data_IF_646149956604
#
_entry.id   IF_646149956604
#
_cell.length_a   1.000
_cell.length_b   1.000
_cell.length_c   1.000
_cell.angle_alpha   90.00
_cell.angle_beta   90.00
_cell.angle_gamma   90.00
#
_symmetry.space_group_name_H-M   'P 1'
#
loop_
_entity.id
_entity.type
_entity.pdbx_description
1 polymer ?
#
# COMPACT_ATOMS: atom_id res chain seq x y z
N UNK A 1 -38.76 16.68 71.40
CA UNK A 1 -38.59 15.13 71.51
C UNK A 1 -38.19 13.89 70.84
N UNK A 2 -37.48 13.19 70.41
CA UNK A 2 -37.32 12.18 69.64
C UNK A 2 -36.60 12.18 68.29
N UNK A 3 -35.54 12.32 68.09
CA UNK A 3 -34.27 12.29 66.66
C UNK A 3 -34.75 10.89 65.92
N UNK A 4 -33.87 11.05 65.20
CA UNK A 4 -33.19 10.31 64.10
C UNK A 4 -34.64 9.84 62.61
N UNK A 5 -33.68 9.77 61.05
CA UNK A 5 -32.59 9.23 60.87
C UNK A 5 -32.07 9.87 59.29
N UNK A 6 -31.15 9.99 58.97
CA UNK A 6 -30.68 10.66 57.22
C UNK A 6 -30.39 9.42 56.41
N UNK A 7 -30.83 9.55 54.91
CA UNK A 7 -30.09 8.88 54.33
C UNK A 7 -31.04 8.26 53.29
N UNK A 8 -31.20 8.10 51.98
CA UNK A 8 -30.41 8.81 50.79
C UNK A 8 -30.62 8.23 49.63
N UNK A 9 -31.53 8.57 48.65
CA UNK A 9 -31.94 8.02 47.38
C UNK A 9 -30.38 8.87 46.58
N UNK A 10 -29.25 8.35 47.08
CA UNK A 10 -28.00 8.09 46.03
C UNK A 10 -28.47 7.19 44.29
N UNK A 11 -27.58 8.70 44.04
CA UNK A 11 -27.57 8.54 42.39
C UNK A 11 -26.58 7.64 42.56
N UNK A 12 -26.85 5.84 42.20
CA UNK A 12 -25.51 5.37 41.74
C UNK A 12 -24.88 5.70 40.07
N UNK A 13 -24.43 6.15 39.68
CA UNK A 13 -23.78 6.47 38.77
C UNK A 13 -23.33 4.62 37.67
N UNK A 14 -24.43 3.96 37.29
CA UNK A 14 -23.67 3.13 36.16
C UNK A 14 -22.29 3.16 36.16
N UNK A 15 -21.39 2.07 35.71
CA UNK A 15 -20.53 1.85 35.50
C UNK A 15 -20.18 2.68 34.28
N UNK A 16 -19.40 3.89 34.49
CA UNK A 16 -18.97 4.52 33.23
C UNK A 16 -18.58 4.03 31.83
N UNK A 17 -19.22 4.50 30.56
CA UNK A 17 -18.51 3.67 29.41
C UNK A 17 -16.93 3.48 29.74
N UNK A 18 -16.01 2.14 30.16
CA UNK A 18 -14.89 1.84 29.72
C UNK A 18 -13.98 2.91 28.73
N UNK A 19 -13.80 4.27 29.50
CA UNK A 19 -12.61 4.44 28.56
C UNK A 19 -12.16 3.55 27.45
N UNK A 20 -12.13 4.36 26.64
CA UNK A 20 -11.88 3.82 25.22
C UNK A 20 -10.48 3.37 25.66
N UNK A 21 -10.78 1.67 25.45
CA UNK A 21 -9.15 0.67 25.57
C UNK A 21 -8.51 0.89 23.78
N UNK A 22 -7.82 2.47 24.02
CA UNK A 22 -6.73 2.40 22.72
C UNK A 22 -6.24 1.05 23.15
N UNK A 23 -7.02 -0.30 22.02
CA UNK A 23 -6.16 -1.50 21.80
C UNK A 23 -4.93 -0.74 21.37
N UNK A 24 -3.55 -1.42 21.89
CA UNK A 24 -2.53 -0.56 21.37
C UNK A 24 -2.45 -0.39 19.70
N UNK A 25 -2.59 0.11 19.39
CA UNK A 25 -2.48 0.36 18.12
C UNK A 25 -0.73 0.02 17.53
N UNK A 26 -0.93 -1.50 16.97
CA UNK A 26 -0.29 -2.20 16.80
C UNK A 26 0.65 -1.10 15.88
N UNK A 27 1.67 -0.45 16.28
CA UNK A 27 2.52 0.08 15.37
C UNK A 27 2.68 -0.10 14.62
N UNK A 28 2.25 0.57 13.15
CA UNK A 28 2.48 0.01 11.42
C UNK A 28 3.84 -0.93 11.42
N UNK A 29 4.10 -2.00 10.80
CA UNK A 29 5.64 -2.29 10.95
C UNK A 29 5.97 -2.13 9.62
N UNK A 30 7.31 -1.26 10.23
CA UNK A 30 7.93 -0.72 8.88
C UNK A 30 9.13 -1.05 8.37
N UNK A 31 9.48 -2.68 8.43
CA UNK A 31 10.46 -3.32 8.64
C UNK A 31 11.27 -3.86 7.57
N UNK A 32 9.62 -4.01 6.14
CA UNK A 32 9.74 -4.09 4.99
C UNK A 32 10.36 -2.68 4.31
N UNK A 33 9.55 -1.76 4.26
CA UNK A 33 9.70 -0.54 3.90
C UNK A 33 11.15 -0.17 4.47
N UNK A 34 11.67 -0.08 5.37
CA UNK A 34 12.93 -0.02 5.67
C UNK A 34 14.00 -0.72 5.13
N UNK A 35 14.17 -2.13 4.91
CA UNK A 35 14.65 -3.46 3.93
C UNK A 35 14.71 -2.66 2.53
N UNK A 36 13.86 -2.56 2.26
CA UNK A 36 13.54 -2.21 0.58
C UNK A 36 14.49 -0.57 0.42
N UNK A 37 14.57 0.31 1.41
CA UNK A 37 14.93 1.50 1.33
C UNK A 37 16.63 1.12 1.33
N UNK A 38 16.92 0.41 2.41
CA UNK A 38 18.18 -0.24 2.81
C UNK A 38 19.10 -0.68 1.30
N UNK A 39 18.25 -1.67 0.41
CA UNK A 39 18.63 -2.48 -0.42
C UNK A 39 18.78 -1.61 -2.04
N UNK A 40 17.98 -0.39 -1.91
CA UNK A 40 18.10 0.57 -3.28
C UNK A 40 19.50 0.59 -3.25
N UNK A 41 19.98 0.55 -4.58
CA UNK A 41 21.28 0.66 -5.31
C UNK A 41 21.20 1.86 -5.54
N UNK A 42 23.21 2.41 -6.29
CA UNK A 42 22.96 3.80 -6.66
C UNK A 42 22.12 4.24 -8.02
N UNK A 43 21.73 5.11 -8.34
CA UNK A 43 21.29 5.16 -9.53
C UNK A 43 19.84 4.70 -9.73
N UNK A 44 19.07 4.70 -8.47
CA UNK A 44 17.79 4.04 -8.69
C UNK A 44 16.62 4.84 -8.00
N UNK A 45 15.53 5.00 -8.16
CA UNK A 45 14.86 6.38 -7.70
C UNK A 45 13.04 5.02 -7.29
N UNK A 46 12.61 5.64 -6.03
CA UNK A 46 10.84 4.74 -5.92
C UNK A 46 10.22 6.11 -5.87
N UNK A 47 9.03 5.49 -5.62
CA UNK A 47 7.65 5.96 -5.18
C UNK A 47 7.38 5.99 -3.58
N UNK A 48 6.70 7.25 -3.49
CA UNK A 48 6.37 7.40 -2.20
C UNK A 48 4.77 6.02 -2.53
N UNK A 49 4.37 5.83 -3.83
CA UNK A 49 3.29 5.08 -4.11
C UNK A 49 3.48 3.64 -4.06
N UNK A 50 5.48 3.21 -4.49
CA UNK A 50 5.51 1.85 -4.86
C UNK A 50 5.92 1.35 -3.49
N UNK A 51 6.25 2.39 -2.21
CA UNK A 51 6.40 1.73 -1.19
C UNK A 51 5.39 1.31 -0.06
N UNK A 52 4.24 2.60 -0.78
CA UNK A 52 2.75 2.23 -0.04
C UNK A 52 2.74 0.86 -0.31
N UNK A 53 2.50 0.76 -1.22
CA UNK A 53 1.70 -0.67 -2.13
C UNK A 53 2.90 -1.95 -1.50
N UNK A 54 4.03 -1.91 -1.47
CA UNK A 54 4.50 -2.56 -0.58
C UNK A 54 4.49 -3.38 0.89
N UNK A 55 4.60 -2.30 1.01
CA UNK A 55 3.84 -2.48 3.10
C UNK A 55 2.45 -2.47 2.90
N UNK A 56 1.66 -2.49 1.87
CA UNK A 56 -0.34 -2.27 2.21
C UNK A 56 -0.44 -1.56 2.69
N UNK A 57 0.08 -0.01 2.52
CA UNK A 57 -0.35 1.06 3.10
C UNK A 57 -0.79 2.34 2.00
N UNK A 58 -1.08 3.74 2.98
CA UNK A 58 -0.91 4.61 1.41
C UNK A 58 0.02 5.35 1.57
N UNK A 59 0.58 6.04 0.63
CA UNK A 59 1.61 7.14 0.56
C UNK A 59 1.86 8.43 1.29
N UNK A 60 0.71 8.95 1.80
CA UNK A 60 0.38 9.77 3.19
C UNK A 60 1.52 9.43 4.50
N UNK A 61 1.01 8.47 4.86
CA UNK A 61 1.39 7.93 6.04
C UNK A 61 2.95 7.69 5.89
N UNK A 62 3.45 7.25 4.52
CA UNK A 62 4.99 6.56 4.47
C UNK A 62 5.86 7.93 4.04
N UNK A 63 5.10 8.72 3.58
CA UNK A 63 6.01 10.26 3.54
C UNK A 63 6.20 11.00 4.99
N UNK A 64 4.96 10.81 5.92
CA UNK A 64 4.89 11.16 7.33
C UNK A 64 5.95 10.51 8.26
N UNK A 65 6.06 9.13 7.56
CA UNK A 65 7.13 8.24 7.90
C UNK A 65 8.34 8.73 7.78
N UNK A 66 8.67 8.85 6.80
CA UNK A 66 9.94 9.13 6.63
C UNK A 66 10.94 10.03 6.67
N UNK A 67 9.97 11.27 6.79
CA UNK A 67 10.58 12.44 7.10
C UNK A 67 10.31 12.58 8.72
N UNK A 68 9.92 12.01 9.20
CA UNK A 68 9.89 12.13 10.88
C UNK A 68 10.85 11.12 11.68
N UNK A 69 11.21 10.15 10.86
CA UNK A 69 12.47 9.02 11.36
C UNK A 69 13.47 9.17 10.99
N UNK A 70 14.82 9.60 11.66
CA UNK A 70 16.27 9.56 11.64
C UNK A 70 16.94 8.05 11.10
N UNK A 71 17.90 8.92 10.40
CA UNK A 71 18.60 7.84 10.06
C UNK A 71 17.94 6.55 9.10
N UNK A 72 17.13 6.84 8.35
CA UNK A 72 16.62 5.79 7.44
C UNK A 72 17.51 6.33 6.15
N UNK A 73 18.20 4.86 6.09
CA UNK A 73 19.07 5.16 4.69
C UNK A 73 18.29 5.27 3.37
N UNK A 74 19.05 5.78 2.35
CA UNK A 74 18.35 6.04 0.37
C UNK A 74 16.63 6.88 0.56
N UNK A 75 16.44 7.06 1.67
CA UNK A 75 15.03 8.23 2.00
C UNK A 75 14.93 9.24 0.94
N UNK A 76 15.96 9.69 0.36
CA UNK A 76 16.20 10.70 -0.79
C UNK A 76 15.79 9.97 -1.92
N UNK A 77 15.94 8.77 -2.40
CA UNK A 77 15.97 8.12 -3.22
C UNK A 77 14.23 8.05 -3.36
N UNK A 78 13.17 8.13 -2.90
CA UNK A 78 11.89 8.20 -2.72
C UNK A 78 11.09 9.81 -3.30
N UNK A 79 10.62 9.27 -4.39
CA UNK A 79 10.10 10.81 -5.41
C UNK A 79 8.61 10.34 -5.16
N UNK A 80 7.73 12.03 -6.09
CA UNK A 80 6.59 11.73 -6.61
C UNK A 80 5.91 10.55 -7.72
N UNK A 81 5.52 10.33 -7.83
CA UNK A 81 4.86 9.68 -9.23
C UNK A 81 5.34 9.82 -10.44
N UNK A 82 5.58 11.17 -10.61
CA UNK A 82 5.94 11.42 -11.49
C UNK A 82 7.38 11.63 -11.92
N UNK A 83 8.26 11.54 -10.60
CA UNK A 83 9.46 11.37 -10.72
C UNK A 83 10.63 12.47 -9.96
N UNK A 84 9.43 13.75 -9.60
CA UNK A 84 9.88 14.59 -9.18
C UNK A 84 10.24 14.47 -7.72
N UNK A 85 11.31 15.24 -7.00
CA UNK A 85 11.76 15.48 -5.60
C UNK A 85 9.97 16.28 -4.80
N UNK A 86 9.45 16.05 -4.25
CA UNK A 86 8.55 16.02 -3.52
C UNK A 86 8.70 17.33 -2.73
N UNK A 87 7.90 18.67 -2.56
CA UNK A 87 8.08 19.91 -2.39
C UNK A 87 8.64 20.21 -0.90
N UNK A 88 7.18 19.10 -0.10
CA UNK A 88 7.99 18.95 1.45
C UNK A 88 9.16 18.07 1.69
N UNK A 89 10.10 17.87 1.12
CA UNK A 89 11.14 17.12 1.09
C UNK A 89 11.68 17.91 2.42
N UNK A 90 12.42 17.13 3.12
CA UNK A 90 13.72 17.30 4.27
C UNK A 90 14.16 16.48 4.45
N UNK A 91 15.90 16.56 4.60
CA UNK A 91 16.79 15.34 5.46
C UNK A 91 16.31 15.18 6.46
N UNK A 92 16.35 13.82 6.89
CA UNK A 92 16.23 13.37 8.19
C UNK A 92 17.13 13.85 8.91
N UNK A 93 18.74 14.31 8.69
CA UNK A 93 19.16 14.91 9.87
C UNK A 93 19.11 16.22 9.29
N UNK A 94 18.43 17.23 10.49
CA UNK A 94 18.41 18.27 10.49
C UNK A 94 19.30 19.66 9.61
N UNK A 95 20.93 18.95 10.21
CA UNK A 95 21.95 20.01 9.85
C UNK A 95 22.65 19.34 8.05
N UNK A 96 21.78 18.64 7.41
CA UNK A 96 22.11 18.23 6.20
C UNK A 96 21.08 19.21 5.66
N UNK A 97 22.43 20.55 4.60
CA UNK A 97 21.65 21.17 3.81
C UNK A 97 22.00 20.77 2.05
N UNK A 98 22.56 19.28 1.89
CA UNK A 98 22.71 19.39 0.67
C UNK A 98 21.75 19.77 -0.80
N UNK A 99 21.94 19.82 -1.68
CA UNK A 99 21.02 20.26 -2.54
C UNK A 99 20.53 18.59 -3.13
N UNK A 100 19.29 17.82 -2.72
CA UNK A 100 18.81 16.23 -3.26
C UNK A 100 19.06 16.42 -4.45
N UNK A 101 19.34 17.42 -6.02
CA UNK A 101 19.02 16.93 -6.87
C UNK A 101 20.70 16.53 -6.77
N UNK A 102 21.67 17.58 -6.62
CA UNK A 102 23.15 16.90 -6.81
C UNK A 102 23.18 15.87 -6.24
N UNK A 103 22.65 15.35 -5.19
CA UNK A 103 23.00 13.90 -4.42
C UNK A 103 22.47 13.15 -5.32
N UNK A 104 21.17 13.41 -5.92
CA UNK A 104 20.58 12.41 -6.31
C UNK A 104 21.76 11.76 -8.00
N UNK A 105 21.88 13.23 -8.48
CA UNK A 105 22.73 12.89 -10.11
C UNK A 105 24.24 12.25 -9.00
N UNK A 106 25.08 12.70 -8.38
CA UNK A 106 26.34 12.26 -7.61
C UNK A 106 25.75 10.49 -7.75
N UNK A 107 25.06 9.81 -7.47
CA UNK A 107 23.79 8.76 -7.42
C UNK A 107 23.67 7.86 -8.52
N UNK A 108 24.60 8.70 -9.93
CA UNK A 108 23.80 8.81 -10.99
C UNK A 108 22.62 8.19 -11.38
N UNK A 109 21.46 9.16 -11.18
CA UNK A 109 20.00 9.47 -11.12
C UNK A 109 19.70 10.05 -12.22
N UNK A 110 19.31 9.88 -13.15
CA UNK A 110 19.21 10.95 -14.75
C UNK A 110 17.89 11.90 -14.45
N UNK A 111 18.09 13.14 -14.59
CA UNK A 111 17.21 14.18 -14.48
C UNK A 111 16.96 14.62 -16.12
N UNK A 112 15.61 15.05 -16.78
CA UNK A 112 15.55 15.54 -17.79
C UNK A 112 15.49 17.17 -17.70
N UNK A 113 14.87 18.29 -18.65
CA UNK A 113 15.07 19.06 -18.45
C UNK A 113 14.26 20.00 -17.29
N UNK A 114 12.95 19.30 -17.33
CA UNK A 114 12.05 19.67 -16.13
C UNK A 114 12.77 18.73 -14.83
N UNK A 115 14.04 18.27 -14.16
CA UNK A 115 13.94 18.26 -13.19
C UNK A 115 13.04 16.92 -12.56
N UNK A 116 12.64 16.03 -13.61
CA UNK A 116 12.01 14.74 -13.50
C UNK A 116 13.15 13.79 -13.60
N UNK A 117 13.19 12.60 -12.49
CA UNK A 117 13.99 11.25 -12.90
C UNK A 117 13.66 10.60 -13.87
N UNK A 118 14.60 9.78 -14.52
CA UNK A 118 14.27 9.29 -15.62
C UNK A 118 13.60 7.98 -14.90
N UNK A 119 11.83 7.73 -15.97
CA UNK A 119 11.53 6.36 -15.46
C UNK A 119 11.84 5.02 -15.44
N UNK A 120 13.18 5.13 -16.57
CA UNK A 120 13.70 3.49 -16.50
C UNK A 120 14.86 3.45 -15.19
N UNK A 121 15.16 4.52 -14.46
CA UNK A 121 15.74 3.82 -13.62
C UNK A 121 14.54 3.76 -11.81
N UNK A 122 12.93 3.80 -12.06
CA UNK A 122 12.18 3.36 -11.07
C UNK A 122 11.84 2.24 -10.54
N UNK A 123 12.00 1.73 -9.64
CA UNK A 123 11.82 0.30 -9.16
C UNK A 123 10.48 0.70 -8.58
N UNK A 124 9.19 -0.15 -8.98
CA UNK A 124 8.03 -0.57 -8.45
C UNK A 124 7.98 -1.28 -7.54
N UNK A 125 6.74 -1.77 -6.92
CA UNK A 125 6.68 -2.23 -5.57
C UNK A 125 6.68 -3.92 -5.78
N UNK A 126 6.70 -4.56 -7.05
CA UNK A 126 7.43 -5.92 -7.18
C UNK A 126 8.80 -6.25 -7.27
N UNK A 127 9.39 -5.17 -7.86
CA UNK A 127 10.92 -5.08 -7.99
C UNK A 127 11.76 -4.82 -6.26
N UNK A 128 10.76 -3.84 -5.61
CA UNK A 128 11.18 -3.94 -4.32
C UNK A 128 11.22 -5.03 -3.34
N UNK A 129 10.36 -5.69 -3.49
CA UNK A 129 9.72 -7.23 -2.82
C UNK A 129 11.46 -7.99 -3.42
N UNK A 130 11.36 -8.14 -4.73
CA UNK A 130 12.52 -9.20 -5.40
C UNK A 130 13.75 -8.58 -4.72
N UNK A 131 14.16 -7.05 -4.42
CA UNK A 131 14.86 -7.00 -3.59
C UNK A 131 15.47 -7.10 -2.33
N UNK A 132 14.28 -7.38 -1.94
CA UNK A 132 14.29 -7.57 -0.18
C UNK A 132 14.53 -8.70 -0.47
N UNK A 133 14.32 -10.13 -1.07
CA UNK A 133 14.57 -11.41 -1.59
C UNK A 133 13.19 -12.30 -1.27
N UNK A 134 11.77 -11.44 -1.15
CA UNK A 134 10.68 -12.15 -0.98
C UNK A 134 10.01 -12.36 -2.55
N UNK A 135 10.86 -12.18 -3.23
CA UNK A 135 10.56 -12.94 -4.26
C UNK A 135 9.79 -14.46 -4.49
N UNK A 136 8.40 -14.13 -5.20
CA UNK A 136 7.77 -15.31 -5.76
C UNK A 136 8.53 -15.09 -6.85
N UNK A 137 8.84 -17.23 -7.27
CA UNK A 137 9.72 -17.27 -8.29
C UNK A 137 9.20 -16.13 -9.78
N UNK A 138 10.33 -15.68 -10.21
CA UNK A 138 9.87 -14.92 -11.42
C UNK A 138 9.90 -15.81 -12.62
N UNK A 139 8.17 -15.32 -13.03
CA UNK A 139 7.74 -15.89 -14.32
C UNK A 139 8.27 -15.37 -15.47
N UNK A 140 9.29 -16.04 -16.33
CA UNK A 140 10.00 -15.46 -17.55
C UNK A 140 9.63 -14.62 -18.51
N UNK A 141 10.10 -13.16 -18.55
CA UNK A 141 9.54 -12.94 -20.23
C UNK A 141 8.61 -13.02 -21.33
N UNK A 142 9.59 -14.26 -21.70
CA UNK A 142 8.34 -15.51 -22.50
C UNK A 142 7.25 -15.65 -22.17
N UNK A 143 6.99 -16.27 -20.87
CA UNK A 143 5.45 -16.43 -20.29
C UNK A 143 4.69 -15.27 -20.22
N UNK A 144 5.20 -13.99 -19.60
CA UNK A 144 4.83 -12.89 -19.48
C UNK A 144 4.05 -12.27 -21.00
N UNK A 145 4.76 -12.26 -21.71
CA UNK A 145 4.92 -11.74 -23.12
C UNK A 145 3.94 -12.56 -24.33
N UNK A 146 3.75 -14.26 -23.83
CA UNK A 146 3.11 -15.34 -24.62
C UNK A 146 1.51 -14.84 -23.91
N UNK A 147 1.36 -14.38 -23.00
CA UNK A 147 -0.20 -15.38 -21.64
C UNK A 147 -1.21 -14.32 -21.10
N UNK A 148 -1.06 -12.81 -21.05
CA UNK A 148 -1.32 -12.56 -20.60
C UNK A 148 -2.43 -12.77 -18.77
N UNK A 149 -0.98 -12.61 -18.54
CA UNK A 149 -1.36 -13.72 -16.85
C UNK A 149 -1.30 -12.65 -15.96
N UNK A 150 -1.24 -11.43 -16.03
CA UNK A 150 -1.94 -10.86 -15.06
C UNK A 150 -3.08 -10.15 -15.46
N UNK A 151 -4.04 -10.59 -16.88
CA UNK A 151 -5.44 -10.23 -17.06
C UNK A 151 -5.87 -11.87 -16.56
N UNK A 152 -5.85 -12.96 -16.71
CA UNK A 152 -5.58 -14.36 -15.98
C UNK A 152 -5.97 -14.37 -14.55
N UNK A 153 -5.21 -13.88 -14.00
CA UNK A 153 -5.10 -13.81 -12.62
C UNK A 153 -6.20 -12.64 -12.38
N UNK A 154 -6.48 -11.81 -12.87
CA UNK A 154 -7.69 -10.73 -12.44
C UNK A 154 -8.58 -11.51 -12.68
N UNK A 155 -8.60 -11.85 -14.41
CA UNK A 155 -10.22 -12.67 -14.31
C UNK A 155 -10.72 -13.82 -13.40
N UNK A 156 -9.63 -14.90 -13.09
CA UNK A 156 -9.75 -15.26 -11.67
C UNK A 156 -10.13 -14.99 -10.22
N UNK A 157 -9.62 -13.99 -9.73
CA UNK A 157 -9.75 -13.44 -8.86
C UNK A 157 -11.73 -12.67 -9.26
N UNK A 158 -11.50 -11.83 -10.38
CA UNK A 158 -13.33 -11.41 -10.27
C UNK A 158 -14.28 -12.43 -10.74
N UNK A 159 -13.68 -13.52 -11.00
CA UNK A 159 -14.84 -14.76 -11.48
C UNK A 159 -15.36 -15.47 -9.41
N UNK A 160 -14.62 -15.21 -8.87
CA UNK A 160 -15.28 -15.13 -7.30
C UNK A 160 -16.34 -13.95 -7.08
N UNK A 161 -16.03 -12.80 -7.48
CA UNK A 161 -17.25 -11.92 -6.98
C UNK A 161 -18.19 -11.94 -8.33
N UNK A 162 -17.79 -12.56 -8.88
CA UNK A 162 -18.94 -12.28 -10.50
C UNK A 162 -20.00 -13.89 -9.84
N UNK A 163 -19.75 -14.69 -9.41
CA UNK A 163 -20.00 -15.85 -8.57
C UNK A 163 -20.88 -16.13 -7.35
N UNK A 164 -20.55 -14.69 -6.65
CA UNK A 164 -21.15 -14.12 -5.11
C UNK A 164 -22.85 -13.60 -5.11
N UNK A 165 -23.25 -14.24 -4.17
CA UNK A 165 -24.47 -13.26 -4.14
C UNK A 165 -24.40 -11.87 -3.98
N UNK A 166 -25.23 -11.15 -5.65
CA UNK A 166 -24.53 -9.73 -5.27
C UNK A 166 -23.25 -9.00 -5.84
N UNK A 167 -22.85 -9.82 -6.94
CA UNK A 167 -21.22 -9.38 -6.80
C UNK A 167 -20.88 -9.07 -5.57
N UNK A 168 -21.03 -9.26 -4.68
CA UNK A 168 -19.83 -8.83 -3.44
C UNK A 168 -19.42 -10.08 -2.33
N UNK A 169 -18.17 -10.02 -1.74
CA UNK A 169 -17.73 -10.63 -0.89
C UNK A 169 -17.09 -9.79 0.16
N UNK A 170 -17.12 -10.32 1.16
CA UNK A 170 -16.75 -9.58 2.79
C UNK A 170 -15.20 -9.79 2.77
N UNK A 171 -14.69 -8.04 2.75
CA UNK A 171 -13.20 -8.09 2.75
C UNK A 171 -12.35 -9.15 3.23
N UNK A 172 -12.66 -9.96 4.27
CA UNK A 172 -11.33 -11.00 4.74
C UNK A 172 -11.62 -12.05 3.61
N UNK A 173 -12.45 -12.60 3.42
CA UNK A 173 -12.67 -13.63 2.67
C UNK A 173 -12.36 -12.99 0.63
N UNK A 174 -12.21 -11.97 0.37
CA UNK A 174 -11.65 -11.15 -0.79
C UNK A 174 -10.61 -11.39 -1.12
N UNK A 175 -9.66 -11.00 0.15
CA UNK A 175 -7.91 -10.95 0.60
C UNK A 175 -7.69 -12.03 0.89
N UNK A 176 -8.46 -13.59 0.83
CA UNK A 176 -7.50 -14.78 1.18
C UNK A 176 -7.97 -15.40 0.11
N UNK A 177 -9.22 -15.03 -1.06
CA UNK A 177 -8.96 -15.65 -2.42
C UNK A 177 -8.44 -14.89 -3.52
N UNK A 178 -7.43 -13.65 -3.19
CA UNK A 178 -6.70 -12.92 -3.71
C UNK A 178 -5.44 -13.36 -3.87
N UNK A 179 -5.07 -13.77 -2.60
CA UNK A 179 -4.20 -15.39 -2.02
C UNK A 179 -3.82 -16.22 -3.41
N UNK A 180 -5.00 -17.15 -3.00
CA UNK A 180 -5.32 -18.49 -3.50
C UNK A 180 -5.26 -17.99 -5.16
N UNK A 181 -5.36 -16.77 -5.77
CA UNK A 181 -5.32 -16.88 -7.47
C UNK A 181 -3.50 -15.90 -7.35
N UNK A 182 -3.11 -15.77 -6.32
CA UNK A 182 -1.49 -15.32 -6.22
C UNK A 182 -1.54 -14.21 -6.81
N UNK A 183 -2.52 -13.12 -5.40
CA UNK A 183 -2.11 -12.17 -5.64
C UNK A 183 -1.34 -11.83 -3.73
N UNK A 184 -0.29 -10.85 -4.02
CA UNK A 184 0.39 -10.72 -2.48
C UNK A 184 -1.09 -9.94 -2.00
N UNK A 185 -1.00 -10.99 -0.69
CA UNK A 185 -2.33 -10.47 0.22
C UNK A 185 -2.22 -8.87 1.00
N UNK A 186 -1.25 -8.05 0.42
CA UNK A 186 -0.55 -6.74 0.85
C UNK A 186 -0.56 -6.23 -0.36
N UNK A 187 -0.84 -6.60 -1.45
CA UNK A 187 -0.72 -5.92 -3.08
C UNK A 187 -2.46 -5.47 -3.24
N UNK A 188 -3.12 -6.49 -2.75
CA UNK A 188 -4.68 -5.95 -3.32
C UNK A 188 -5.31 -4.72 -2.89
N UNK A 189 -4.46 -3.79 -1.72
CA UNK A 189 -4.89 -2.40 -1.73
C UNK A 189 -4.75 -1.86 -2.77
N UNK A 190 -3.72 -2.33 -3.51
CA UNK A 190 -3.70 -1.34 -5.14
C UNK A 190 -5.05 -1.34 -6.14
N UNK A 191 -5.43 -2.61 -5.93
CA UNK A 191 -6.54 -3.14 -6.87
C UNK A 191 -7.67 -2.14 -6.69
N UNK A 192 -7.76 -1.65 -5.59
CA UNK A 192 -8.97 -0.58 -5.40
C UNK A 192 -9.09 1.34 -5.90
N UNK A 193 -8.19 1.38 -6.33
CA UNK A 193 -7.82 2.91 -7.29
C UNK A 193 -7.48 2.92 -8.54
N UNK A 194 -6.68 1.59 -9.37
CA UNK A 194 -6.34 2.15 -10.53
C UNK A 194 -7.19 1.26 -11.67
N UNK A 195 -8.29 0.28 -11.40
CA UNK A 195 -8.98 -0.85 -11.92
C UNK A 195 -10.86 -0.71 -11.59
N UNK A 196 -11.36 0.03 -12.63
CA UNK A 196 -12.95 0.58 -12.14
C UNK A 196 -13.54 -0.78 -11.95
N UNK A 197 -13.16 -1.91 -11.70
CA UNK A 197 -13.62 -3.11 -11.49
C UNK A 197 -14.37 -3.82 -9.93
N UNK A 198 -13.52 -3.10 -8.71
CA UNK A 198 -14.10 -3.35 -7.68
C UNK A 198 -14.16 -2.05 -7.14
N UNK A 199 -15.71 -1.46 -6.12
CA UNK A 199 -15.86 -0.92 -5.37
C UNK A 199 -15.56 -0.96 -3.63
N UNK A 200 -14.79 -0.08 -2.61
CA UNK A 200 -15.51 -0.45 -1.48
C UNK A 200 -16.81 -0.34 -0.99
N UNK A 201 -17.76 -1.21 -0.53
CA UNK A 201 -19.06 -1.09 0.51
C UNK A 201 -19.18 -1.52 2.06
N UNK A 202 -18.60 -0.18 2.70
CA UNK A 202 -18.25 -0.82 4.47
C UNK A 202 -17.49 -2.04 4.24
N UNK A 203 -17.71 -3.25 5.00
CA UNK A 203 -16.70 -3.86 5.47
C UNK A 203 -16.86 -4.83 3.88
N UNK A 204 -17.85 -4.38 3.16
CA UNK A 204 -17.60 -5.46 1.75
C UNK A 204 -16.76 -5.10 0.50
N UNK A 205 -16.40 -5.98 -0.70
CA UNK A 205 -15.98 -5.54 -1.64
C UNK A 205 -17.25 -5.94 -2.55
N UNK A 206 -17.04 -4.97 -3.47
CA UNK A 206 -18.60 -5.31 -4.99
C UNK A 206 -18.10 -5.20 -6.01
N UNK A 207 -18.28 -6.09 -6.62
CA UNK A 207 -17.89 -6.30 -8.50
C UNK A 207 -18.92 -4.80 -8.75
N UNK A 208 -18.24 -3.85 -9.90
CA UNK A 208 -18.34 -3.25 -10.41
C UNK A 208 -19.20 -3.48 -11.93
N UNK A 209 -20.02 -2.73 -12.43
CA UNK A 209 -20.30 -2.92 -14.05
C UNK A 209 -18.89 -2.95 -14.91
N UNK A 210 -18.52 -1.98 -14.89
CA UNK A 210 -17.00 -2.00 -15.60
C UNK A 210 -16.24 -3.56 -15.17
N UNK A 211 -16.23 -4.12 -14.27
CA UNK A 211 -15.43 -5.07 -14.01
C UNK A 211 -16.33 -6.32 -13.89
N UNK A 212 -17.84 -6.56 -14.23
CA UNK A 212 -18.52 -7.42 -15.14
C UNK A 212 -18.41 -7.41 -16.24
N UNK A 213 -18.48 -6.51 -17.03
CA UNK A 213 -17.84 -6.35 -18.51
C UNK A 213 -16.79 -6.60 -18.74
N UNK A 214 -15.42 -5.98 -18.12
CA UNK A 214 -14.54 -6.51 -18.25
C UNK A 214 -14.42 -8.56 -17.70
N UNK A 215 -15.08 -8.96 -17.23
CA UNK A 215 -14.85 -10.26 -16.58
C UNK A 215 -15.53 -10.98 -18.02
N UNK A 216 -16.95 -10.58 -18.31
CA UNK A 216 -17.49 -11.16 -19.58
C UNK A 216 -17.02 -11.30 -20.98
N UNK A 217 -16.32 -10.13 -20.94
CA UNK A 217 -15.56 -10.00 -22.74
C UNK A 217 -14.31 -10.94 -22.31
N UNK A 218 -13.84 -10.77 -21.53
CA UNK A 218 -12.63 -11.50 -21.41
C UNK A 218 -12.49 -13.11 -20.95
N UNK A 219 -13.83 -13.82 -20.12
CA UNK A 219 -13.25 -15.00 -19.39
C UNK A 219 -13.51 -16.15 -20.34
N UNK A 220 -13.99 -16.23 -21.66
CA UNK A 220 -13.16 -17.45 -22.57
C UNK A 220 -11.86 -17.70 -22.23
N UNK A 221 -10.76 -16.90 -21.70
CA UNK A 221 -9.68 -16.85 -21.39
C UNK A 221 -8.84 -17.83 -20.77
N UNK A 222 -10.48 -18.04 -19.59
CA UNK A 222 -10.24 -18.84 -18.47
C UNK A 222 -10.84 -20.37 -18.88
N UNK A 223 -11.17 -20.75 -20.16
CA UNK A 223 -11.19 -22.02 -20.52
C UNK A 223 -10.39 -22.90 -21.41
#
# INVERSE_FOLDING_TARGET
MRSVGAWGRRWEPGPAPLADVDEPEEGRDWSRLHAALAALPPGIWTTYGDLAELIGSHQVPVGQHLANTPGLLNAHRVLTSEGHVAEAFRWSDPHDERDIHAVLEAESVRFDTDRRADPGQRLRSDDLADLIGEAIDPITPEEDREYGWRMLRLLRYLRHFYEAPGGRLHYSLARDLAIQEGYDPRGVAGFYQGMASLRKEGGFRVLTDAGRQLYEDNRHRLD
#
